data_IF_649247171075
#
_entry.id   IF_649247171075
#
_cell.length_a   1.000
_cell.length_b   1.000
_cell.length_c   1.000
_cell.angle_alpha   90.00
_cell.angle_beta   90.00
_cell.angle_gamma   90.00
#
_symmetry.space_group_name_H-M   'P 1'
#
loop_
_entity.id
_entity.type
_entity.pdbx_description
1 polymer ?
#
# COMPACT_ATOMS: atom_id res chain seq x y z
N UNK A 1 -8.32 -0.35 22.72
CA UNK A 1 -8.69 -1.19 21.34
C UNK A 1 -8.72 -0.51 19.83
N UNK A 2 -8.43 1.08 19.76
CA UNK A 2 -7.96 1.35 18.56
C UNK A 2 -7.05 2.31 18.40
N UNK A 3 -5.98 1.77 19.19
CA UNK A 3 -4.34 2.92 19.08
C UNK A 3 -4.54 2.68 17.75
N UNK A 4 -4.04 3.78 17.11
CA UNK A 4 -3.50 3.52 15.51
C UNK A 4 -2.33 2.98 15.52
N UNK A 5 -1.38 3.10 16.29
CA UNK A 5 -0.03 2.60 16.49
C UNK A 5 0.43 1.24 16.74
N UNK A 6 -0.81 0.32 17.44
CA UNK A 6 -1.35 -1.02 17.62
C UNK A 6 -1.73 -1.50 16.14
N UNK A 7 -2.54 -0.56 15.83
CA UNK A 7 -3.03 -1.40 14.53
C UNK A 7 -2.08 -1.11 13.24
N UNK A 8 -1.14 -0.16 13.21
CA UNK A 8 -0.37 -0.60 12.30
C UNK A 8 0.68 -1.44 12.63
N UNK A 9 1.16 -1.73 13.67
CA UNK A 9 2.23 -3.05 14.45
C UNK A 9 1.58 -4.04 14.09
N UNK A 10 0.10 -4.36 14.26
CA UNK A 10 -0.89 -5.70 13.85
C UNK A 10 -0.45 -5.65 12.30
N UNK A 11 -0.74 -5.04 11.67
CA UNK A 11 -0.93 -4.94 10.20
C UNK A 11 0.11 -5.30 9.64
N UNK A 12 1.05 -4.50 9.86
CA UNK A 12 2.49 -4.71 9.59
C UNK A 12 3.62 -5.89 9.68
N UNK A 13 3.03 -6.45 10.96
CA UNK A 13 3.62 -7.90 11.40
C UNK A 13 2.56 -8.94 10.25
N UNK A 14 1.62 -8.98 10.15
CA UNK A 14 0.41 -9.42 9.23
C UNK A 14 1.55 -10.00 8.46
N UNK A 15 0.98 -8.91 7.31
CA UNK A 15 1.58 -8.76 6.18
C UNK A 15 2.86 -9.08 5.77
N UNK A 16 4.01 -8.83 7.03
CA UNK A 16 5.48 -9.98 6.88
C UNK A 16 5.25 -11.17 6.68
N UNK A 17 4.41 -11.94 7.48
CA UNK A 17 3.91 -13.04 7.63
C UNK A 17 3.43 -13.55 6.15
N UNK A 18 2.90 -12.95 6.02
CA UNK A 18 2.25 -13.14 4.24
C UNK A 18 3.07 -13.16 3.51
N UNK A 19 3.88 -12.34 3.45
CA UNK A 19 5.33 -12.26 2.63
C UNK A 19 6.21 -13.21 2.59
N UNK A 20 6.63 -13.89 3.97
CA UNK A 20 7.05 -15.36 4.41
C UNK A 20 6.53 -16.35 3.54
N UNK A 21 5.32 -16.86 3.91
CA UNK A 21 4.40 -17.65 3.40
C UNK A 21 4.32 -17.30 1.85
N UNK A 22 4.48 -16.72 1.10
CA UNK A 22 4.22 -16.50 -0.19
C UNK A 22 5.79 -16.65 -1.16
N UNK A 23 6.67 -16.99 -0.25
CA UNK A 23 7.93 -16.82 -0.82
C UNK A 23 8.59 -15.28 -1.60
N UNK A 24 8.17 -14.16 -0.75
CA UNK A 24 8.34 -13.10 -1.28
C UNK A 24 7.42 -12.31 -2.19
N UNK A 25 6.42 -13.19 -2.98
CA UNK A 25 5.16 -12.51 -3.73
C UNK A 25 4.51 -11.39 -3.41
N UNK A 26 5.14 -10.39 -3.29
CA UNK A 26 4.04 -8.89 -2.99
C UNK A 26 2.61 -9.15 -3.22
N UNK A 27 2.43 -9.91 -4.72
CA UNK A 27 0.88 -9.69 -5.34
C UNK A 27 -0.30 -10.67 -4.72
N UNK A 28 0.55 -12.21 -4.10
CA UNK A 28 0.05 -13.23 -3.56
C UNK A 28 -0.21 -13.08 -2.30
N UNK A 29 1.15 -12.03 -1.80
CA UNK A 29 0.72 -11.49 -0.35
C UNK A 29 -0.23 -10.91 -0.13
N UNK A 30 -0.47 -9.59 -0.96
CA UNK A 30 -1.66 -8.77 -1.04
C UNK A 30 -3.16 -9.15 -1.53
N UNK A 31 -2.78 -10.09 -1.95
CA UNK A 31 -4.33 -11.14 -2.14
C UNK A 31 -4.80 -11.96 -1.00
N UNK A 32 -3.76 -12.38 -0.35
CA UNK A 32 -4.12 -13.18 0.85
C UNK A 32 -4.32 -12.09 2.08
N UNK A 33 -3.83 -11.05 2.16
CA UNK A 33 -4.13 -10.10 3.22
C UNK A 33 -5.83 -9.60 2.99
N UNK A 34 -6.37 -9.38 1.99
CA UNK A 34 -7.48 -9.45 1.45
C UNK A 34 -8.72 -10.51 1.64
N UNK A 35 -8.49 -11.80 1.05
CA UNK A 35 -9.43 -12.69 0.58
C UNK A 35 -8.99 -13.64 1.77
N UNK A 36 -7.66 -13.86 2.38
CA UNK A 36 -7.02 -14.56 3.26
C UNK A 36 -6.33 -16.00 2.55
N UNK A 37 -5.42 -16.19 3.45
CA UNK A 37 -4.19 -17.58 2.74
C UNK A 37 -4.53 -18.62 1.98
N UNK A 38 -5.41 -18.79 3.15
CA UNK A 38 -6.20 -20.49 2.60
C UNK A 38 -6.81 -20.21 1.23
N UNK A 39 -7.63 -19.38 0.65
CA UNK A 39 -8.15 -18.74 -0.58
C UNK A 39 -6.96 -18.69 -1.39
N UNK A 40 -6.19 -18.00 -1.47
CA UNK A 40 -5.11 -17.68 -2.34
C UNK A 40 -4.39 -19.23 -2.53
N UNK A 41 -4.01 -20.03 -1.51
CA UNK A 41 -3.42 -21.39 -1.83
C UNK A 41 -4.28 -22.38 -2.61
N UNK A 42 -5.24 -22.35 -2.13
CA UNK A 42 -6.51 -23.04 -3.03
C UNK A 42 -6.59 -22.82 -4.44
N UNK A 43 -6.30 -21.32 -4.92
CA UNK A 43 -6.33 -20.76 -6.27
C UNK A 43 -4.40 -21.22 -6.91
N UNK A 44 -3.66 -20.95 -6.28
CA UNK A 44 -2.39 -20.67 -6.46
C UNK A 44 -2.07 -19.44 -7.16
N UNK A 45 -3.07 -18.73 -7.66
CA UNK A 45 -2.85 -17.07 -7.95
C UNK A 45 -4.36 -16.00 -7.43
N UNK A 46 -3.85 -15.30 -7.56
CA UNK A 46 -5.19 -14.21 -7.28
C UNK A 46 -6.40 -14.89 -7.70
N UNK A 47 -7.29 -14.82 -6.29
CA UNK A 47 -8.43 -15.60 -6.71
C UNK A 47 -9.61 -14.65 -7.55
N UNK A 48 -10.10 -15.18 -8.15
CA UNK A 48 -11.30 -14.86 -9.55
C UNK A 48 -12.49 -14.06 -8.24
N UNK A 49 -12.12 -12.96 -7.63
CA UNK A 49 -12.82 -12.25 -6.19
C UNK A 49 -12.13 -10.64 -7.17
N UNK A 50 -13.37 -10.21 -7.47
CA UNK A 50 -13.45 -8.56 -8.50
C UNK A 50 -12.71 -7.73 -7.42
N UNK A 51 -13.54 -8.02 -5.86
CA UNK A 51 -12.39 -6.85 -4.91
C UNK A 51 -11.04 -7.41 -5.06
N UNK A 52 -11.02 -8.17 -4.46
CA UNK A 52 -9.49 -8.77 -4.52
C UNK A 52 -8.31 -8.51 -5.77
N UNK A 53 -9.32 -8.41 -7.09
CA UNK A 53 -8.31 -8.38 -7.70
C UNK A 53 -8.17 -6.24 -7.61
N UNK A 54 -9.13 -5.98 -7.24
CA UNK A 54 -8.85 -4.32 -7.59
C UNK A 54 -8.40 -3.94 -6.10
N UNK A 55 -8.04 -4.71 -5.13
CA UNK A 55 -7.39 -4.54 -4.40
C UNK A 55 -6.14 -4.54 -4.46
N UNK A 56 -5.78 -5.30 -5.38
CA UNK A 56 -3.96 -5.67 -5.26
C UNK A 56 -3.51 -4.46 -6.78
N UNK A 57 -4.65 -4.18 -7.57
CA UNK A 57 -4.16 -3.46 -8.23
C UNK A 57 -3.78 -2.37 -7.71
N UNK A 58 -4.75 -1.78 -6.95
CA UNK A 58 -4.98 -0.51 -6.06
C UNK A 58 -3.73 -0.17 -5.76
N UNK A 59 -3.22 -0.95 -4.51
CA UNK A 59 -2.33 -0.95 -3.60
C UNK A 59 -0.82 -0.78 -4.48
N UNK A 60 -0.22 -1.65 -5.54
CA UNK A 60 0.65 -2.00 -6.16
C UNK A 60 0.62 -0.96 -7.04
N UNK A 61 -0.24 0.15 -7.39
CA UNK A 61 -0.28 1.60 -7.83
C UNK A 61 0.27 2.74 -6.82
N UNK A 62 -0.41 2.48 -5.53
CA UNK A 62 0.22 3.47 -4.49
C UNK A 62 1.50 2.97 -4.16
N UNK A 63 2.18 2.23 -4.45
CA UNK A 63 3.45 1.32 -3.30
C UNK A 63 4.14 2.05 -4.61
N UNK A 64 3.91 1.75 -5.80
CA UNK A 64 4.69 2.65 -7.20
C UNK A 64 5.07 3.76 -7.42
N UNK A 65 4.24 4.86 -6.45
CA UNK A 65 4.35 5.81 -6.56
C UNK A 65 3.02 6.53 -7.33
N UNK A 66 2.44 5.29 -8.47
CA UNK A 66 1.18 5.45 -9.36
C UNK A 66 -0.19 6.27 -8.93
N UNK A 67 -0.44 7.70 -8.40
CA UNK A 67 -1.52 8.29 -7.95
C UNK A 67 -2.57 7.84 -8.62
N UNK A 68 -3.80 6.85 -8.81
CA UNK A 68 -4.50 5.86 -9.19
C UNK A 68 -5.62 6.52 -9.51
N UNK A 69 -5.70 8.36 -9.00
CA UNK A 69 -7.09 8.67 -9.76
C UNK A 69 -6.62 10.03 -10.62
N UNK A 70 -5.52 10.21 -11.36
CA UNK A 70 -5.33 11.20 -11.98
C UNK A 70 -5.18 11.20 -13.84
N UNK A 71 -5.95 9.36 -14.19
CA UNK A 71 -5.70 9.20 -15.51
C UNK A 71 -6.55 8.13 -15.68
N UNK A 72 -7.51 7.56 -15.06
CA UNK A 72 -8.61 6.52 -15.36
C UNK A 72 -9.89 7.04 -15.54
N UNK A 73 -9.98 8.56 -14.78
CA UNK A 73 -11.22 9.06 -15.46
C UNK A 73 -11.35 10.52 -16.39
N UNK A 74 -11.79 10.15 -17.70
CA UNK A 74 -12.13 11.84 -19.00
C UNK A 74 -13.15 12.09 -18.12
N UNK A 75 -13.85 12.59 -16.99
CA UNK A 75 -14.43 13.49 -16.71
C UNK A 75 -14.18 14.40 -15.56
N UNK A 76 -14.18 15.22 -15.78
CA UNK A 76 -14.13 17.05 -15.52
C UNK A 76 -13.72 17.17 -13.66
N UNK A 77 -12.82 17.82 -13.73
CA UNK A 77 -12.38 18.35 -12.89
C UNK A 77 -13.15 19.64 -11.81
N UNK A 78 -14.33 18.62 -11.34
CA UNK A 78 -15.19 19.97 -10.11
C UNK A 78 -15.46 18.72 -9.14
N UNK A 79 -14.79 18.80 -8.33
CA UNK A 79 -15.20 18.69 -6.48
C UNK A 79 -14.46 17.09 -6.15
N UNK A 80 -13.20 17.32 -6.60
CA UNK A 80 -12.69 15.94 -6.20
C UNK A 80 -11.45 16.43 -5.00
N UNK A 81 -11.69 16.22 -3.32
CA UNK A 81 -10.89 16.62 -2.75
C UNK A 81 -9.44 16.16 -2.76
N UNK A 82 -8.76 17.70 -2.67
CA UNK A 82 -7.23 17.00 -3.42
C UNK A 82 -6.28 16.09 -2.18
N UNK A 83 -6.18 14.58 -2.55
CA UNK A 83 -5.43 14.09 -1.92
C UNK A 83 -3.95 14.74 -1.90
N UNK A 84 -3.71 14.77 -0.54
CA UNK A 84 -2.26 15.59 0.21
C UNK A 84 -1.25 14.28 -0.36
N UNK A 85 -0.64 14.96 -1.47
CA UNK A 85 0.70 13.90 -2.15
C UNK A 85 1.48 13.46 -0.69
N UNK A 86 1.13 11.94 -1.11
CA UNK A 86 2.33 10.86 -0.36
C UNK A 86 3.65 11.11 -0.64
N UNK A 87 4.70 11.16 0.21
CA UNK A 87 6.07 11.69 -0.26
C UNK A 87 6.58 10.17 0.24
N UNK A 88 7.57 9.30 -0.77
CA UNK A 88 8.66 8.43 -0.21
C UNK A 88 9.77 9.24 -0.21
N UNK A 89 10.30 8.55 1.28
CA UNK A 89 11.51 9.41 1.83
C UNK A 89 12.16 7.97 1.93
N UNK A 90 13.72 8.34 1.69
CA UNK A 90 14.49 6.88 2.29
C UNK A 90 14.85 7.50 3.67
N UNK A 91 14.84 7.14 4.50
CA UNK A 91 15.82 7.26 5.62
C UNK A 91 17.33 6.89 5.79
N UNK A 92 17.93 7.79 6.42
CA UNK A 92 19.19 7.48 6.56
C UNK A 92 19.56 5.88 7.50
N UNK A 93 18.69 4.96 7.93
CA UNK A 93 18.76 3.51 7.97
C UNK A 93 18.98 2.92 6.58
N UNK A 94 18.39 3.15 5.94
CA UNK A 94 17.99 2.73 4.43
C UNK A 94 16.48 2.34 4.28
N UNK A 95 16.05 2.50 5.58
CA UNK A 95 14.32 2.28 5.31
C UNK A 95 13.35 3.14 4.76
N UNK A 96 12.14 3.00 4.59
CA UNK A 96 11.32 3.57 3.56
C UNK A 96 10.05 4.24 4.47
N UNK A 97 10.01 5.34 4.37
CA UNK A 97 8.73 5.81 4.84
C UNK A 97 7.72 6.52 3.87
N UNK A 98 6.68 6.35 4.16
CA UNK A 98 5.78 7.21 3.25
C UNK A 98 4.84 8.05 4.11
N UNK A 99 5.04 9.22 3.85
CA UNK A 99 4.44 10.31 4.69
C UNK A 99 3.61 11.07 3.56
N UNK A 100 2.43 11.88 4.14
CA UNK A 100 1.31 13.27 3.39
C UNK A 100 2.19 14.46 4.15
N UNK A 101 3.70 14.30 4.98
CA UNK A 101 3.73 15.08 6.29
C UNK A 101 4.65 15.99 5.69
N UNK A 102 4.56 17.55 5.17
CA UNK A 102 5.94 17.94 4.01
C UNK A 102 6.67 18.23 5.34
N UNK A 103 6.63 18.11 6.92
CA UNK A 103 7.85 18.59 7.44
C UNK A 103 8.94 17.15 7.25
N UNK A 104 9.08 16.38 6.42
CA UNK A 104 10.11 15.43 6.65
C UNK A 104 10.79 16.06 5.15
N UNK A 105 10.21 16.53 4.48
CA UNK A 105 11.08 17.46 3.19
C UNK A 105 11.56 18.59 4.05
N UNK A 106 11.25 19.45 4.55
CA UNK A 106 11.74 20.72 5.30
C UNK A 106 13.04 20.56 5.76
N UNK A 107 13.41 19.43 6.40
CA UNK A 107 14.18 18.95 7.38
C UNK A 107 15.73 18.70 6.72
N UNK A 108 15.86 18.44 5.17
CA UNK A 108 17.06 17.80 4.73
C UNK A 108 17.84 19.41 4.46
N UNK A 109 19.10 19.10 5.79
CA UNK A 109 19.78 20.21 6.21
C UNK A 109 20.20 21.06 4.40
N UNK A 110 20.63 22.18 4.73
CA UNK A 110 21.23 22.79 3.84
C UNK A 110 22.59 22.40 4.32
N UNK A 111 23.53 22.04 3.35
CA UNK A 111 25.06 22.91 3.54
C UNK A 111 25.00 23.92 2.64
#
# INVERSE_FOLDING_TARGET
PYDPEDNIEGGTKYLRYLLERFNGDLTLALAAYNAGPKTVEKYGYVPPIAETKQYVRKVLSLYNGQTVLSSLSGESAKGRKKYEPIYKVVLDDGSMLFTNSTLITKTTARF
#
